data_IF_579348057331
#
_entry.id   IF_579348057331
#
_cell.length_a   1.000
_cell.length_b   1.000
_cell.length_c   1.000
_cell.angle_alpha   90.00
_cell.angle_beta   90.00
_cell.angle_gamma   90.00
#
_symmetry.space_group_name_H-M   'P 1'
#
loop_
_entity.id
_entity.type
_entity.pdbx_description
1 polymer ?
#
# COMPACT_ATOMS: atom_id res chain seq x y z
N UNK A 1 -1.21 25.28 -2.22
CA UNK A 1 -2.14 24.07 -2.75
C UNK A 1 -3.21 23.77 -1.90
N UNK A 2 -4.31 24.31 -2.13
CA UNK A 2 -4.79 23.83 -1.24
C UNK A 2 -5.68 22.15 -1.19
N UNK A 3 -5.73 20.83 -0.48
CA UNK A 3 -5.90 19.92 -0.42
C UNK A 3 -7.69 19.57 0.33
N UNK A 4 -8.62 19.44 -0.06
CA UNK A 4 -9.94 19.01 0.33
C UNK A 4 -9.94 17.52 -0.08
N UNK A 5 -10.48 17.20 1.47
CA UNK A 5 -11.16 15.18 0.84
C UNK A 5 -12.15 15.38 2.06
N UNK A 6 -13.25 14.48 1.37
CA UNK A 6 -14.71 13.97 2.80
C UNK A 6 -14.64 12.63 2.38
N UNK A 7 -14.77 11.93 3.66
CA UNK A 7 -14.75 10.14 3.82
C UNK A 7 -15.91 9.83 4.53
N UNK A 8 -16.75 9.30 4.13
CA UNK A 8 -17.55 8.05 5.41
C UNK A 8 -16.61 7.02 5.55
N UNK A 9 -16.54 7.03 7.08
CA UNK A 9 -16.53 5.91 7.44
C UNK A 9 -17.41 5.01 8.95
N UNK A 10 -18.20 4.24 8.22
CA UNK A 10 -19.37 3.57 9.02
C UNK A 10 -20.45 4.59 8.89
N UNK A 11 -20.99 5.39 10.04
CA UNK A 11 -22.11 5.97 10.47
C UNK A 11 -21.64 7.46 10.48
N UNK A 12 -20.22 7.46 10.23
CA UNK A 12 -19.56 9.01 10.44
C UNK A 12 -18.70 9.57 9.17
N UNK A 13 -18.99 10.76 9.12
CA UNK A 13 -18.54 11.85 8.15
C UNK A 13 -17.40 12.54 8.08
N UNK A 14 -16.28 12.37 7.81
CA UNK A 14 -14.87 12.72 8.40
C UNK A 14 -14.70 13.90 6.86
N UNK A 15 -14.31 15.40 7.06
CA UNK A 15 -13.62 16.28 6.21
C UNK A 15 -12.44 16.50 6.44
N UNK A 16 -11.73 16.67 5.83
CA UNK A 16 -10.25 17.35 5.65
C UNK A 16 -9.62 18.24 5.02
N UNK A 17 -9.01 19.71 5.27
CA UNK A 17 -9.11 21.14 5.02
C UNK A 17 -7.43 20.78 4.67
N UNK A 18 -6.65 20.78 3.72
CA UNK A 18 -4.93 21.36 4.12
C UNK A 18 -4.33 22.44 2.84
N UNK A 19 -4.41 23.54 3.92
CA UNK A 19 -3.78 24.44 3.41
C UNK A 19 -1.89 25.11 3.39
N UNK A 20 -1.60 25.34 2.30
CA UNK A 20 -0.42 25.54 2.31
C UNK A 20 0.16 26.85 2.52
N UNK A 21 0.63 27.61 4.11
CA UNK A 21 1.17 28.81 3.70
C UNK A 21 2.35 29.13 3.56
N UNK A 22 3.09 29.85 2.29
CA UNK A 22 4.47 30.04 2.21
C UNK A 22 4.78 32.01 2.70
N UNK A 23 4.85 31.96 3.86
CA UNK A 23 5.22 33.56 3.71
C UNK A 23 7.11 33.45 3.54
N UNK A 24 7.52 34.86 3.02
CA UNK A 24 8.56 34.84 3.10
C UNK A 24 9.52 34.71 4.33
N UNK A 25 8.87 34.86 5.38
CA UNK A 25 9.43 35.00 6.56
C UNK A 25 9.48 33.85 7.54
N UNK A 26 8.74 32.74 7.22
CA UNK A 26 8.54 31.69 7.74
C UNK A 26 8.59 30.60 6.64
N UNK A 27 9.23 28.95 7.52
CA UNK A 27 8.97 27.82 6.82
C UNK A 27 7.45 27.76 6.55
N UNK A 28 8.10 26.92 5.50
CA UNK A 28 6.60 26.42 4.50
C UNK A 28 5.78 25.92 5.95
N UNK A 29 4.45 25.96 6.17
CA UNK A 29 4.11 25.21 7.05
C UNK A 29 2.27 24.12 6.67
N UNK A 30 1.82 23.80 6.66
CA UNK A 30 0.79 22.30 6.17
C UNK A 30 -0.33 22.57 7.41
N UNK A 31 -1.72 23.68 7.03
CA UNK A 31 -2.77 23.79 8.21
C UNK A 31 -3.31 22.90 7.75
N UNK A 32 -4.02 21.77 8.55
CA UNK A 32 -4.59 20.65 8.77
C UNK A 32 -6.20 20.68 9.42
N UNK A 33 -7.01 21.43 9.05
CA UNK A 33 -8.56 20.73 9.65
C UNK A 33 -9.13 19.48 9.54
N UNK A 34 -9.40 19.11 10.50
CA UNK A 34 -10.69 17.89 10.30
C UNK A 34 -11.64 17.74 11.23
N UNK A 35 -12.88 17.55 10.92
CA UNK A 35 -14.32 17.29 11.67
C UNK A 35 -14.85 15.84 11.19
N UNK A 36 -14.85 15.27 11.84
CA UNK A 36 -16.35 13.93 12.22
C UNK A 36 -17.44 14.34 12.93
N UNK A 37 -18.55 13.94 12.11
CA UNK A 37 -19.58 13.85 12.52
C UNK A 37 -20.65 12.46 12.14
N UNK A 38 -21.06 12.18 13.50
CA UNK A 38 -21.95 11.34 13.09
C UNK A 38 -23.42 11.33 12.39
N UNK A 39 -24.34 10.33 11.79
CA UNK A 39 -25.62 10.34 10.79
C UNK A 39 -26.84 11.12 11.40
N UNK A 40 -26.80 11.66 13.00
CA UNK A 40 -27.41 12.97 13.54
C UNK A 40 -26.72 14.20 13.33
N UNK A 41 -25.12 14.26 12.82
CA UNK A 41 -24.53 15.56 12.88
C UNK A 41 -24.11 16.04 13.98
N UNK A 42 -23.82 15.14 14.94
CA UNK A 42 -23.48 15.69 16.37
C UNK A 42 -21.97 15.58 15.85
N UNK A 43 -20.52 16.56 16.23
CA UNK A 43 -19.98 16.44 16.38
C UNK A 43 -19.08 15.75 17.01
N UNK A 44 -18.39 14.30 16.62
CA UNK A 44 -17.71 13.17 17.00
C UNK A 44 -16.22 13.52 17.35
N UNK A 45 -15.65 14.13 16.44
CA UNK A 45 -14.24 14.57 16.27
C UNK A 45 -13.76 15.90 15.79
N UNK A 46 -13.51 16.49 16.57
CA UNK A 46 -12.49 17.58 15.75
C UNK A 46 -11.08 17.58 16.21
N UNK A 47 -10.11 18.47 15.37
CA UNK A 47 -9.22 18.96 15.72
C UNK A 47 -8.18 19.97 14.43
N UNK A 48 -7.15 20.49 14.31
CA UNK A 48 -6.69 21.37 13.74
C UNK A 48 -5.38 20.93 14.06
N UNK A 49 -3.99 20.86 13.32
CA UNK A 49 -3.28 20.46 13.26
C UNK A 49 -2.04 21.70 12.68
N UNK A 50 -1.24 22.15 12.60
CA UNK A 50 -0.19 23.00 11.83
C UNK A 50 1.32 22.46 11.77
N UNK A 51 1.61 22.14 11.22
CA UNK A 51 3.08 21.16 10.93
C UNK A 51 4.16 21.84 9.46
N UNK A 52 5.47 22.25 10.29
CA UNK A 52 6.19 22.38 9.35
C UNK A 52 6.34 21.26 8.12
N UNK A 53 6.69 21.68 6.83
CA UNK A 53 6.72 20.68 5.52
C UNK A 53 7.91 20.10 5.34
N UNK A 54 8.88 20.51 6.04
CA UNK A 54 10.04 19.87 6.50
C UNK A 54 10.05 18.54 7.48
N UNK A 55 9.33 19.02 8.50
CA UNK A 55 8.39 17.89 9.37
C UNK A 55 7.51 17.00 9.26
N UNK A 56 7.51 16.97 8.06
CA UNK A 56 5.77 16.62 7.88
C UNK A 56 5.44 14.98 8.18
N UNK A 57 6.73 14.30 7.42
CA UNK A 57 6.74 13.27 7.20
C UNK A 57 6.69 12.45 8.96
N UNK A 58 7.59 12.95 9.61
CA UNK A 58 7.89 12.64 11.19
C UNK A 58 6.76 12.52 11.91
N UNK A 59 6.04 13.79 11.70
CA UNK A 59 4.65 14.28 11.97
C UNK A 59 3.64 13.18 11.95
N UNK A 60 3.16 12.53 10.81
CA UNK A 60 2.38 11.73 9.95
C UNK A 60 2.88 10.52 10.87
N UNK A 61 4.21 9.79 11.28
CA UNK A 61 4.31 8.91 11.72
C UNK A 61 4.63 8.46 13.18
N UNK A 62 4.35 9.83 13.68
CA UNK A 62 4.22 10.15 15.01
C UNK A 62 2.48 10.25 15.84
N UNK A 63 1.54 10.82 14.69
CA UNK A 63 0.38 10.99 14.62
C UNK A 63 -0.03 9.57 14.84
N UNK A 64 -0.10 8.46 13.64
CA UNK A 64 -0.09 7.53 13.07
C UNK A 64 -0.14 6.47 14.33
N UNK A 65 1.01 6.31 15.19
CA UNK A 65 1.49 5.52 16.14
C UNK A 65 0.82 5.89 17.43
N UNK A 66 0.78 7.24 17.47
CA UNK A 66 -0.30 7.53 18.85
C UNK A 66 -1.88 7.20 18.64
N UNK A 67 -2.40 7.11 17.88
CA UNK A 67 -3.76 7.10 17.34
C UNK A 67 -3.61 5.84 17.57
N UNK A 68 -3.32 4.97 16.39
CA UNK A 68 -2.80 3.11 16.83
C UNK A 68 -2.51 2.61 18.25
N UNK A 69 -1.63 3.59 19.09
CA UNK A 69 -1.53 3.16 20.22
C UNK A 69 -3.31 3.34 21.02
N UNK A 70 -3.83 4.94 21.18
CA UNK A 70 -4.91 4.48 22.09
C UNK A 70 -5.91 4.12 21.60
N UNK A 71 -6.16 3.41 20.10
CA UNK A 71 -7.53 2.89 19.60
C UNK A 71 -7.05 1.49 20.30
N UNK A 72 -5.65 1.14 20.11
CA UNK A 72 -5.32 -0.29 21.39
C UNK A 72 -5.74 -0.72 22.48
N UNK A 73 -5.59 0.39 23.18
CA UNK A 73 -6.10 0.74 24.98
C UNK A 73 -7.56 0.53 25.03
N UNK A 74 -8.95 0.93 24.06
CA UNK A 74 -9.96 0.75 24.02
C UNK A 74 -10.27 -0.45 23.05
N UNK A 75 -10.04 -0.84 22.75
CA UNK A 75 -10.39 -2.19 22.39
C UNK A 75 -10.40 -1.74 20.80
N UNK A 76 -10.54 -0.83 19.84
CA UNK A 76 -10.96 -0.68 18.65
C UNK A 76 -9.98 -0.54 17.75
N UNK A 77 -10.55 -1.72 17.15
CA UNK A 77 -9.79 -1.86 15.30
C UNK A 77 -9.79 -0.66 14.74
N UNK A 78 -9.24 -0.05 14.21
CA UNK A 78 -9.97 1.04 12.89
C UNK A 78 -10.41 0.38 11.69
N UNK A 79 -11.24 0.15 11.58
CA UNK A 79 -12.21 -0.47 10.36
C UNK A 79 -12.48 0.41 9.45
N UNK A 80 -11.44 0.72 8.35
CA UNK A 80 -11.64 1.70 7.53
C UNK A 80 -10.16 2.11 7.02
N UNK A 81 -9.02 2.04 7.81
CA UNK A 81 -7.91 2.69 6.78
C UNK A 81 -7.30 1.47 6.07
N UNK A 82 -7.11 1.33 5.02
CA UNK A 82 -6.37 0.80 4.18
C UNK A 82 -5.26 -0.38 4.76
N UNK A 83 -5.28 -1.11 5.84
CA UNK A 83 -4.67 -1.67 6.43
C UNK A 83 -4.30 -2.79 5.83
N UNK A 84 -4.83 -3.39 4.85
CA UNK A 84 -4.19 -4.43 3.75
C UNK A 84 -2.94 -3.75 2.50
N UNK A 85 -2.84 -2.66 2.97
CA UNK A 85 -1.53 -1.77 2.53
C UNK A 85 -0.62 -2.05 3.28
N UNK A 86 -0.58 -2.16 5.05
CA UNK A 86 -0.06 -2.57 5.98
C UNK A 86 0.07 -3.83 6.09
N UNK A 87 -0.09 -5.10 5.20
CA UNK A 87 0.17 -6.13 4.86
C UNK A 87 1.64 -6.09 4.68
N UNK A 88 2.49 -6.83 5.84
CA UNK A 88 3.76 -7.18 5.42
C UNK A 88 4.45 -6.44 4.07
N UNK A 89 5.06 -5.76 3.97
CA UNK A 89 5.66 -5.70 2.37
C UNK A 89 6.68 -7.20 2.42
N UNK A 90 6.49 -8.14 1.71
CA UNK A 90 6.76 -9.28 1.26
C UNK A 90 8.10 -9.00 1.81
N UNK A 91 8.93 -10.25 2.39
CA UNK A 91 10.11 -9.38 3.04
C UNK A 91 11.73 -9.40 2.02
N UNK A 92 11.48 -9.97 0.60
CA UNK A 92 12.19 -9.80 -0.32
C UNK A 92 11.69 -8.73 -1.29
N UNK A 93 10.44 -8.43 -0.99
CA UNK A 93 9.75 -6.88 -1.86
C UNK A 93 10.95 -5.49 -1.94
N UNK A 94 11.42 -5.68 -3.84
CA UNK A 94 12.65 -4.80 -3.97
C UNK A 94 14.25 -5.33 -3.82
N UNK A 95 14.48 -6.69 -3.14
CA UNK A 95 15.76 -7.39 -3.48
C UNK A 95 15.70 -7.58 -4.82
N UNK A 96 16.97 -7.75 -5.34
CA UNK A 96 17.56 -8.14 -6.27
C UNK A 96 17.53 -9.80 -7.00
N UNK A 97 17.08 -9.91 -7.81
CA UNK A 97 16.67 -11.51 -8.19
C UNK A 97 18.38 -11.87 -8.91
N UNK A 98 18.70 -13.22 -7.92
CA UNK A 98 19.78 -13.56 -8.20
C UNK A 98 19.65 -15.10 -9.20
N UNK A 99 20.93 -15.40 -10.38
CA UNK A 99 20.32 -16.58 -10.61
C UNK A 99 20.08 -17.69 -10.50
N UNK A 100 20.43 -18.41 -9.28
CA UNK A 100 19.79 -19.25 -8.29
C UNK A 100 18.36 -18.71 -7.73
N UNK A 101 17.71 -17.61 -7.52
CA UNK A 101 16.38 -17.77 -7.73
C UNK A 101 15.48 -17.76 -8.73
N UNK A 102 16.35 -17.03 -9.94
CA UNK A 102 15.24 -17.11 -11.08
C UNK A 102 15.54 -18.51 -11.75
N UNK A 103 16.10 -19.77 -11.65
CA UNK A 103 16.19 -20.93 -12.37
C UNK A 103 15.49 -21.66 -11.50
N UNK A 104 15.34 -21.26 -9.93
CA UNK A 104 14.27 -21.90 -9.20
C UNK A 104 12.66 -21.57 -9.32
N UNK A 105 12.48 -20.19 -9.82
CA UNK A 105 11.61 -19.72 -9.58
C UNK A 105 10.77 -20.62 -11.69
N UNK A 106 12.01 -20.62 -12.50
CA UNK A 106 11.80 -21.72 -13.97
C UNK A 106 11.51 -22.49 -13.65
N UNK A 107 12.00 -23.42 -12.60
CA UNK A 107 11.93 -25.05 -12.82
C UNK A 107 10.50 -25.12 -11.81
N UNK A 108 10.14 -24.60 -10.93
CA UNK A 108 8.68 -24.30 -10.44
C UNK A 108 7.48 -23.89 -11.15
N UNK A 109 8.09 -22.64 -11.66
CA UNK A 109 6.86 -22.58 -13.19
C UNK A 109 6.55 -23.53 -14.50
N UNK A 110 7.89 -23.97 -14.72
CA UNK A 110 7.53 -25.60 -15.88
C UNK A 110 7.19 -26.34 -15.56
N UNK A 111 7.40 -26.86 -14.34
CA UNK A 111 6.60 -28.24 -13.28
C UNK A 111 5.32 -28.16 -13.42
N UNK A 112 4.61 -27.10 -13.29
CA UNK A 112 3.71 -26.94 -12.15
C UNK A 112 2.61 -26.24 -13.71
N UNK A 113 2.12 -27.24 -14.68
CA UNK A 113 1.51 -27.08 -16.14
C UNK A 113 0.06 -27.55 -15.91
N UNK A 114 -0.52 -27.87 -14.62
CA UNK A 114 -1.69 -28.63 -14.65
C UNK A 114 -2.35 -27.75 -13.59
N UNK A 115 -1.38 -26.66 -13.04
CA UNK A 115 -2.08 -25.57 -11.95
C UNK A 115 -2.63 -24.90 -12.47
N UNK A 116 -3.68 -24.29 -12.23
CA UNK A 116 -3.99 -22.55 -12.44
C UNK A 116 -3.19 -21.47 -12.50
N UNK A 117 -2.89 -20.39 -13.06
CA UNK A 117 -1.71 -19.36 -13.44
C UNK A 117 -1.83 -18.86 -12.26
N UNK A 118 -3.23 -18.50 -11.42
CA UNK A 118 -3.05 -17.46 -10.50
C UNK A 118 -3.04 -18.17 -9.23
N UNK A 119 -3.41 -19.41 -9.06
CA UNK A 119 -3.05 -20.12 -7.65
C UNK A 119 -1.79 -20.28 -7.43
N UNK A 120 -0.88 -20.68 -8.62
CA UNK A 120 0.64 -20.74 -8.81
C UNK A 120 1.15 -19.84 -8.57
N UNK A 121 0.79 -18.29 -9.09
CA UNK A 121 1.73 -16.86 -8.60
C UNK A 121 1.35 -16.54 -7.64
N UNK A 122 -0.16 -17.28 -6.90
CA UNK A 122 -0.09 -16.88 -5.02
C UNK A 122 0.40 -17.41 -4.36
N UNK A 123 1.08 -18.75 -4.54
CA UNK A 123 1.81 -19.85 -4.12
C UNK A 123 3.12 -19.32 -4.07
N UNK A 124 3.99 -18.69 -5.59
CA UNK A 124 5.30 -18.34 -5.46
C UNK A 124 5.50 -17.44 -5.16
N UNK A 125 4.57 -15.89 -4.75
CA UNK A 125 4.75 -15.15 -4.16
C UNK A 125 4.46 -14.93 -2.85
N UNK A 126 4.48 -16.00 -2.04
CA UNK A 126 4.63 -16.47 -0.88
C UNK A 126 5.50 -17.31 -0.38
N UNK A 127 5.96 -18.36 -1.53
CA UNK A 127 7.38 -18.62 -1.38
C UNK A 127 8.90 -17.53 -1.59
N UNK A 128 8.45 -16.96 -2.10
CA UNK A 128 9.49 -16.35 -2.44
C UNK A 128 9.81 -14.56 -1.83
N UNK A 129 8.37 -14.53 -1.23
CA UNK A 129 8.25 -13.49 0.02
C UNK A 129 8.45 -12.30 -1.40
N UNK A 130 7.75 -12.51 -2.04
CA UNK A 130 7.36 -10.98 -3.12
C UNK A 130 5.85 -10.94 -3.37
N UNK A 131 5.30 -9.48 -4.34
CA UNK A 131 4.12 -9.22 -4.83
C UNK A 131 4.04 -10.78 -5.96
N UNK A 132 2.86 -10.48 -6.42
CA UNK A 132 2.42 -11.65 -7.61
C UNK A 132 2.57 -11.45 -8.86
N UNK A 133 2.86 -9.87 -8.72
CA UNK A 133 2.74 -8.83 -10.09
C UNK A 133 4.61 -9.24 -10.32
N UNK A 134 5.40 -9.00 -9.36
CA UNK A 134 6.78 -9.17 -9.39
C UNK A 134 7.50 -11.09 -9.70
N UNK A 135 6.25 -11.59 -9.78
CA UNK A 135 6.66 -13.17 -9.68
C UNK A 135 6.02 -12.90 -11.63
N UNK A 136 5.13 -12.70 -11.50
CA UNK A 136 4.76 -12.68 -13.00
C UNK A 136 5.89 -12.12 -14.08
N UNK A 137 6.07 -10.46 -13.69
CA UNK A 137 6.87 -9.90 -14.57
C UNK A 137 8.35 -10.46 -14.63
N UNK A 138 8.76 -11.36 -13.78
CA UNK A 138 9.96 -12.34 -13.61
C UNK A 138 9.75 -13.41 -14.55
N UNK A 139 8.85 -14.46 -14.13
CA UNK A 139 8.33 -15.28 -15.32
C UNK A 139 8.58 -14.91 -17.07
N UNK A 140 7.99 -13.58 -17.20
CA UNK A 140 8.29 -12.95 -18.49
C UNK A 140 9.43 -12.98 -18.70
N UNK A 141 10.62 -12.32 -17.90
CA UNK A 141 11.31 -11.99 -18.06
C UNK A 141 12.48 -13.48 -18.60
N UNK A 142 12.10 -14.05 -17.78
CA UNK A 142 12.55 -16.04 -17.95
C UNK A 142 11.94 -16.56 -19.38
N UNK A 143 11.38 -15.73 -19.98
CA UNK A 143 10.96 -16.51 -21.36
C UNK A 143 9.50 -17.63 -21.16
N UNK A 144 9.00 -17.34 -19.72
CA UNK A 144 7.85 -18.30 -19.51
C UNK A 144 6.73 -17.32 -19.81
N UNK A 145 5.32 -18.26 -20.44
CA UNK A 145 3.85 -17.54 -20.17
C UNK A 145 3.69 -16.94 -18.84
N UNK A 146 3.35 -15.56 -18.91
CA UNK A 146 3.26 -15.67 -16.77
C UNK A 146 1.57 -15.81 -17.12
N UNK A 147 0.92 -15.90 -17.97
CA UNK A 147 -0.67 -16.47 -17.81
C UNK A 147 -0.73 -18.08 -17.58
N UNK A 148 -0.20 -18.90 -18.43
CA UNK A 148 0.05 -20.30 -18.38
C UNK A 148 1.24 -21.03 -18.07
N UNK A 149 1.06 -21.43 -16.95
CA UNK A 149 2.20 -22.57 -16.01
C UNK A 149 2.13 -23.37 -17.06
N UNK A 150 3.81 -23.85 -16.94
CA UNK A 150 4.34 -25.57 -17.69
C UNK A 150 4.53 -24.47 -19.40
N UNK A 151 4.20 -23.44 -19.60
CA UNK A 151 4.75 -22.97 -21.51
C UNK A 151 5.75 -21.49 -21.58
N UNK A 152 6.30 -21.91 -22.40
CA UNK A 152 7.39 -21.03 -22.20
C UNK A 152 6.66 -19.95 -23.29
N UNK A 153 7.38 -19.20 -23.68
CA UNK A 153 6.84 -17.60 -24.29
C UNK A 153 7.46 -18.14 -25.75
N UNK A 154 6.30 -18.38 -26.81
CA UNK A 154 6.51 -18.62 -27.87
C UNK A 154 6.88 -17.14 -28.41
N UNK A 155 7.97 -16.92 -28.93
CA UNK A 155 8.68 -15.79 -29.40
C UNK A 155 8.09 -15.17 -30.70
N UNK A 156 6.37 -14.40 -30.72
CA UNK A 156 5.86 -13.93 -31.73
C UNK A 156 5.28 -12.42 -31.21
N UNK A 157 5.75 -11.34 -31.53
CA UNK A 157 4.89 -9.93 -31.00
C UNK A 157 6.22 -9.55 -29.98
N UNK A 158 7.01 -8.92 -30.44
CA UNK A 158 7.37 -7.37 -29.88
C UNK A 158 7.03 -6.24 -31.30
N UNK A 159 5.83 -5.29 -31.34
CA UNK A 159 5.79 -3.83 -31.81
C UNK A 159 7.34 -3.37 -31.75
#
# INVERSE_FOLDING_TARGET
MDFRDELRVGEHTYSVRAGTSDCADQPASVAVEFTGADADGRIVAEGNLLMAVEGFADAVAFLTRTLDGAAALHGVRPTGLNTARARSRPANAGQPWTEELDERLRQRWMAAAETSGGELLAELARDFARTRGSIRARVAYLGCDPDVPGRARTTADQP
#
